data_IF_320304435840
#
_entry.id   IF_320304435840
#
_cell.length_a   1.000
_cell.length_b   1.000
_cell.length_c   1.000
_cell.angle_alpha   90.00
_cell.angle_beta   90.00
_cell.angle_gamma   90.00
#
_symmetry.space_group_name_H-M   'P 1'
#
loop_
_entity.id
_entity.type
_entity.pdbx_description
1 polymer ?
#
# COMPACT_ATOMS: atom_id res chain seq x y z
N UNK A 1 23.29 14.56 -17.55
CA UNK A 1 23.21 14.26 -16.25
C UNK A 1 24.34 15.04 -15.60
N UNK A 2 25.25 15.82 -15.64
CA UNK A 2 26.44 16.64 -14.77
C UNK A 2 25.38 18.33 -14.61
N UNK A 3 24.73 18.66 -15.39
CA UNK A 3 23.97 19.89 -15.10
C UNK A 3 22.59 19.85 -14.26
N UNK A 4 22.19 18.69 -14.90
CA UNK A 4 21.51 18.15 -13.54
C UNK A 4 21.79 18.26 -12.36
N UNK A 5 22.32 17.53 -11.21
CA UNK A 5 23.11 16.83 -10.65
C UNK A 5 23.97 18.61 -10.07
N UNK A 6 24.53 19.31 -11.25
CA UNK A 6 24.96 21.03 -10.69
C UNK A 6 23.83 21.78 -10.58
N UNK A 7 22.79 21.41 -10.94
CA UNK A 7 21.22 22.55 -10.45
C UNK A 7 20.87 21.94 -9.33
N UNK A 8 21.20 20.72 -8.97
CA UNK A 8 20.59 20.41 -7.48
C UNK A 8 21.65 20.50 -6.42
N UNK A 9 22.79 20.31 -6.99
CA UNK A 9 24.09 21.08 -5.90
C UNK A 9 23.83 22.63 -5.64
N UNK A 10 23.64 23.61 -6.90
CA UNK A 10 23.43 24.70 -6.69
C UNK A 10 22.45 25.37 -5.54
N UNK A 11 21.06 24.31 -5.91
CA UNK A 11 19.66 25.02 -5.12
C UNK A 11 19.97 24.18 -3.71
N UNK A 12 20.88 23.45 -3.09
CA UNK A 12 20.86 22.57 -2.05
C UNK A 12 21.62 22.79 -1.22
N UNK A 13 22.72 23.08 -1.62
CA UNK A 13 24.21 22.97 -0.86
C UNK A 13 24.84 24.49 -0.76
N UNK A 14 25.07 24.95 0.62
CA UNK A 14 25.55 26.50 0.55
C UNK A 14 27.16 26.24 0.19
N UNK A 15 26.57 27.19 -1.54
CA UNK A 15 28.01 27.26 -1.83
C UNK A 15 28.82 28.65 -1.51
N UNK A 16 29.77 28.61 -0.99
CA UNK A 16 30.39 30.23 -0.56
C UNK A 16 31.46 30.39 -1.52
N UNK A 17 31.81 32.12 -1.50
CA UNK A 17 33.22 32.64 -2.36
C UNK A 17 33.87 33.12 -0.86
N UNK A 18 35.10 32.53 -0.81
CA UNK A 18 36.22 32.49 0.23
C UNK A 18 37.47 32.84 -0.84
N UNK A 19 38.39 33.86 -0.22
CA UNK A 19 39.47 33.89 -0.73
C UNK A 19 40.25 33.81 -2.35
N UNK A 20 39.10 34.33 -3.40
CA UNK A 20 38.84 34.08 -4.71
C UNK A 20 38.25 32.85 -5.63
N UNK A 21 38.12 31.72 -4.72
CA UNK A 21 37.62 30.62 -4.98
C UNK A 21 36.24 30.15 -4.27
N UNK A 22 35.63 29.49 -5.34
CA UNK A 22 34.20 28.71 -4.58
C UNK A 22 34.82 27.40 -3.94
N UNK A 23 34.08 27.83 -2.79
CA UNK A 23 33.80 26.23 -1.95
C UNK A 23 32.55 25.64 -1.97
N UNK A 24 32.43 24.09 -2.39
CA UNK A 24 31.18 23.45 -3.06
C UNK A 24 31.20 22.39 -2.12
N UNK A 25 30.49 22.01 -1.51
CA UNK A 25 30.36 20.76 -0.86
C UNK A 25 30.63 19.64 -1.29
N UNK A 26 31.21 18.68 -0.43
CA UNK A 26 30.91 17.24 -1.46
C UNK A 26 30.39 16.14 -0.74
N UNK A 27 29.73 15.10 -1.78
CA UNK A 27 28.97 14.36 -0.79
C UNK A 27 29.61 12.69 0.00
N UNK A 28 30.76 13.48 -0.02
CA UNK A 28 31.73 12.05 0.86
C UNK A 28 31.67 13.20 2.51
N UNK A 29 31.60 14.34 2.18
CA UNK A 29 32.32 15.12 3.35
C UNK A 29 33.55 16.29 2.79
N UNK A 30 33.16 17.38 3.42
CA UNK A 30 34.21 18.61 3.70
C UNK A 30 33.45 19.27 1.87
N UNK A 31 34.83 20.06 1.66
CA UNK A 31 34.46 21.04 0.66
C UNK A 31 35.53 20.89 -0.64
N UNK A 32 35.07 20.78 -2.14
CA UNK A 32 35.87 20.91 -3.19
C UNK A 32 36.52 22.36 -3.30
N UNK A 33 37.31 22.96 -3.45
CA UNK A 33 37.81 23.83 -4.19
C UNK A 33 37.93 24.17 -5.21
N UNK A 34 36.65 25.37 -5.93
CA UNK A 34 36.83 25.41 -7.29
C UNK A 34 36.87 26.92 -7.70
N UNK A 35 37.84 27.05 -9.05
CA UNK A 35 38.22 28.28 -9.70
C UNK A 35 37.47 28.48 -10.79
N UNK A 36 37.12 29.44 -11.65
CA UNK A 36 36.25 29.93 -12.69
C UNK A 36 36.57 30.68 -13.63
N UNK A 37 38.14 30.62 -13.79
CA UNK A 37 39.07 31.62 -14.17
C UNK A 37 40.73 31.79 -13.99
N UNK A 38 40.98 30.97 -14.73
CA UNK A 38 40.40 29.55 -15.34
C UNK A 38 39.78 28.36 -14.74
N UNK A 39 38.97 27.75 -15.33
CA UNK A 39 37.98 26.62 -14.60
C UNK A 39 38.71 25.33 -13.91
N UNK A 40 39.25 25.54 -12.74
CA UNK A 40 39.84 24.36 -11.92
C UNK A 40 38.46 23.95 -10.74
N UNK A 41 39.06 22.38 -10.71
CA UNK A 41 37.71 21.83 -9.43
C UNK A 41 39.34 21.00 -9.19
N UNK A 42 39.13 20.56 -7.55
CA UNK A 42 40.03 19.73 -7.46
C UNK A 42 38.99 17.72 -6.86
N UNK A 43 38.13 17.91 -7.76
CA UNK A 43 37.20 16.70 -7.26
C UNK A 43 38.21 15.40 -8.34
N UNK A 44 38.01 14.20 -8.70
CA UNK A 44 38.33 13.66 -9.56
C UNK A 44 37.85 13.43 -10.57
N UNK A 45 36.21 13.76 -10.94
CA UNK A 45 35.90 13.89 -12.46
C UNK A 45 36.42 14.91 -12.85
N UNK A 46 37.08 16.07 -12.83
CA UNK A 46 37.37 17.22 -13.47
C UNK A 46 38.96 16.92 -13.21
N UNK A 47 39.82 16.22 -12.40
CA UNK A 47 41.36 16.00 -12.83
C UNK A 47 41.85 15.00 -13.99
N UNK A 48 40.49 13.87 -13.88
CA UNK A 48 40.19 12.66 -15.37
C UNK A 48 40.48 13.62 -16.39
N UNK A 49 39.52 14.21 -16.70
CA UNK A 49 38.41 14.44 -18.42
C UNK A 49 39.24 15.95 -18.35
N UNK A 50 39.68 16.86 -17.26
CA UNK A 50 39.95 18.63 -18.12
C UNK A 50 38.86 19.24 -18.55
N UNK A 51 37.28 18.74 -17.94
CA UNK A 51 36.30 19.58 -18.68
C UNK A 51 35.47 20.20 -17.70
N UNK A 52 34.67 21.14 -17.01
CA UNK A 52 33.60 21.32 -16.38
C UNK A 52 32.87 20.02 -15.59
N UNK A 53 32.88 20.28 -14.81
CA UNK A 53 32.43 18.98 -13.51
C UNK A 53 31.26 19.83 -13.02
N UNK A 54 30.58 18.91 -12.03
CA UNK A 54 29.38 19.44 -11.46
C UNK A 54 29.86 20.30 -10.30
N UNK A 55 30.54 20.29 -10.43
CA UNK A 55 31.38 21.75 -9.18
C UNK A 55 31.54 23.14 -9.80
N UNK A 56 32.03 22.66 -10.67
CA UNK A 56 32.41 24.30 -11.64
C UNK A 56 30.90 24.53 -11.98
N UNK A 57 29.99 23.87 -13.01
CA UNK A 57 29.11 24.48 -12.84
C UNK A 57 27.85 25.00 -12.07
N UNK A 58 28.12 24.07 -11.11
CA UNK A 58 27.19 24.47 -9.80
C UNK A 58 27.44 25.68 -8.93
N UNK A 59 29.17 25.96 -8.91
CA UNK A 59 29.56 27.52 -8.61
C UNK A 59 29.38 28.70 -9.69
N UNK A 60 29.58 28.46 -11.13
CA UNK A 60 28.83 29.31 -12.28
C UNK A 60 27.50 29.60 -11.83
N UNK A 61 26.94 28.48 -11.50
CA UNK A 61 25.24 29.25 -11.56
C UNK A 61 25.13 29.98 -10.09
N UNK A 62 25.50 29.57 -8.99
CA UNK A 62 25.63 30.36 -7.79
C UNK A 62 26.20 31.74 -8.16
N UNK A 63 27.22 32.01 -8.73
CA UNK A 63 27.82 33.25 -9.25
C UNK A 63 26.93 33.63 -10.57
N UNK A 64 26.28 33.40 -11.24
CA UNK A 64 25.36 34.35 -11.70
C UNK A 64 23.72 34.40 -11.26
N UNK A 65 23.70 33.85 -10.43
CA UNK A 65 22.20 34.38 -9.33
C UNK A 65 23.38 35.36 -8.45
N UNK A 66 23.94 35.24 -7.89
CA UNK A 66 24.31 36.18 -6.69
C UNK A 66 24.85 37.78 -7.57
N UNK A 67 25.48 37.76 -8.60
CA UNK A 67 26.09 38.74 -9.33
C UNK A 67 25.15 39.16 -10.40
N UNK A 68 24.77 38.41 -11.70
CA UNK A 68 23.59 38.59 -12.31
C UNK A 68 22.62 39.12 -11.63
N UNK A 69 22.08 40.14 -12.80
CA UNK A 69 21.30 40.61 -12.93
C UNK A 69 19.45 40.31 -13.22
N UNK A 70 19.67 39.07 -14.08
CA UNK A 70 18.38 38.41 -14.17
C UNK A 70 18.42 37.09 -13.17
N UNK A 71 17.57 36.94 -12.35
CA UNK A 71 16.86 36.16 -11.38
C UNK A 71 17.05 34.84 -12.18
N UNK A 72 18.05 33.78 -12.30
CA UNK A 72 18.10 32.55 -12.97
C UNK A 72 15.92 31.51 -12.70
N UNK A 73 15.54 31.71 -13.44
CA UNK A 73 14.24 31.10 -12.71
C UNK A 73 14.63 29.61 -11.76
N UNK A 74 14.19 29.89 -10.38
CA UNK A 74 14.29 28.92 -9.78
C UNK A 74 13.64 27.95 -10.40
N UNK A 75 14.02 26.62 -10.47
CA UNK A 75 14.01 25.83 -10.72
C UNK A 75 13.49 24.51 -9.70
N UNK A 76 12.81 24.87 -8.61
CA UNK A 76 11.94 24.83 -8.14
C UNK A 76 11.40 23.53 -9.15
N UNK A 77 12.14 22.14 -8.65
CA UNK A 77 11.29 21.39 -9.10
C UNK A 77 9.63 21.55 -8.56
N UNK A 78 8.73 22.20 -9.20
CA UNK A 78 7.47 22.42 -9.10
C UNK A 78 6.80 20.75 -9.20
N UNK A 79 6.89 20.14 -7.85
CA UNK A 79 6.48 18.76 -7.94
C UNK A 79 5.06 19.05 -8.65
N UNK A 80 4.66 17.96 -9.62
CA UNK A 80 3.17 18.64 -10.28
C UNK A 80 2.14 18.84 -9.20
N UNK A 81 1.50 19.50 -9.29
CA UNK A 81 0.39 19.57 -8.03
C UNK A 81 -0.40 18.70 -8.42
N UNK A 82 -0.45 17.88 -8.03
CA UNK A 82 -1.62 16.65 -7.82
C UNK A 82 -2.77 17.17 -8.51
N UNK A 83 -3.17 16.65 -9.95
CA UNK A 83 -4.46 17.20 -10.63
C UNK A 83 -5.49 17.16 -9.45
N UNK A 84 -6.37 17.76 -8.75
CA UNK A 84 -6.92 18.08 -8.19
C UNK A 84 -8.27 17.33 -8.11
N UNK A 85 -8.92 16.68 -8.06
CA UNK A 85 -10.81 16.24 -8.43
C UNK A 85 -11.54 17.13 -7.52
N UNK A 86 -12.08 17.85 -8.13
CA UNK A 86 -13.40 19.06 -7.31
C UNK A 86 -14.19 17.82 -6.53
N UNK A 87 -14.16 17.93 -5.06
CA UNK A 87 -14.68 17.19 -4.02
C UNK A 87 -16.46 17.15 -4.74
N UNK A 88 -17.34 15.99 -4.68
CA UNK A 88 -18.41 16.46 -4.71
C UNK A 88 -19.07 16.57 -3.17
N UNK A 89 -18.77 17.56 -2.60
CA UNK A 89 -19.01 17.64 -1.02
C UNK A 89 -20.21 17.11 -0.64
N UNK A 90 -21.51 17.18 -1.56
CA UNK A 90 -22.94 17.14 -0.67
C UNK A 90 -23.11 15.40 -1.11
N UNK A 91 -22.18 14.50 -2.14
CA UNK A 91 -22.39 13.39 -2.10
C UNK A 91 -21.62 12.63 -1.33
N UNK A 92 -20.57 13.51 -0.77
CA UNK A 92 -19.20 12.65 0.11
C UNK A 92 -20.08 12.98 1.41
N UNK A 93 -20.56 13.99 1.78
CA UNK A 93 -21.81 14.16 2.99
C UNK A 93 -22.94 13.21 3.26
N UNK A 94 -23.38 12.28 1.77
CA UNK A 94 -24.50 11.78 2.14
C UNK A 94 -23.38 10.28 2.40
N UNK A 95 -22.58 10.17 1.61
CA UNK A 95 -21.80 8.71 1.78
C UNK A 95 -21.09 8.52 2.81
N UNK A 96 -20.85 9.81 4.11
CA UNK A 96 -20.86 9.70 5.50
C UNK A 96 -22.07 9.33 6.53
N UNK A 97 -22.86 9.95 5.88
CA UNK A 97 -24.13 10.28 6.99
C UNK A 97 -24.74 8.38 6.59
N UNK A 98 -24.60 7.93 5.40
CA UNK A 98 -25.47 6.58 5.49
C UNK A 98 -23.74 5.39 5.60
N UNK A 99 -22.84 5.47 6.02
CA UNK A 99 -21.88 4.10 6.00
C UNK A 99 -21.83 3.65 7.00
N UNK A 100 -23.01 3.55 8.12
CA UNK A 100 -23.09 2.54 9.20
C UNK A 100 -23.94 1.62 8.84
N UNK A 101 -25.37 1.69 8.15
CA UNK A 101 -26.35 1.35 7.87
C UNK A 101 -25.80 0.55 6.50
N UNK A 102 -25.52 1.13 5.43
CA UNK A 102 -25.11 0.57 3.96
C UNK A 102 -23.66 -0.25 4.62
N UNK A 103 -22.88 -0.11 4.87
CA UNK A 103 -21.60 -0.97 5.63
C UNK A 103 -22.27 -2.46 5.98
N UNK A 104 -23.42 -2.18 7.38
CA UNK A 104 -24.19 -3.71 7.38
C UNK A 104 -24.65 -4.50 6.20
N UNK A 105 -25.44 -3.64 5.49
CA UNK A 105 -25.94 -4.15 4.24
C UNK A 105 -25.03 -4.89 3.28
N UNK A 106 -24.63 -3.96 2.59
CA UNK A 106 -22.94 -4.72 1.87
C UNK A 106 -22.29 -6.03 2.58
N UNK A 107 -21.71 -5.77 4.16
CA UNK A 107 -20.97 -7.00 4.68
C UNK A 107 -22.09 -8.13 4.36
N UNK A 108 -23.56 -8.00 4.37
CA UNK A 108 -24.44 -9.14 4.49
C UNK A 108 -24.87 -9.12 3.31
N UNK A 109 -24.61 -8.81 2.31
CA UNK A 109 -25.18 -8.98 0.91
C UNK A 109 -23.34 -9.95 0.21
N UNK A 110 -22.22 -9.13 0.61
CA UNK A 110 -20.75 -9.98 0.55
C UNK A 110 -20.98 -11.51 0.82
N UNK A 111 -21.79 -11.59 2.13
CA UNK A 111 -21.78 -12.90 3.47
C UNK A 111 -22.21 -14.17 2.59
N UNK A 112 -23.30 -13.51 1.55
CA UNK A 112 -24.49 -14.59 0.60
C UNK A 112 -23.76 -15.60 0.04
N UNK A 113 -22.07 -15.29 -0.77
CA UNK A 113 -21.56 -16.26 -1.54
C UNK A 113 -20.37 -16.97 -0.84
N UNK A 114 -20.73 -17.28 0.54
CA UNK A 114 -19.55 -17.92 1.14
C UNK A 114 -20.36 -19.53 1.18
N UNK A 115 -19.66 -20.21 1.31
CA UNK A 115 -19.44 -21.96 0.88
C UNK A 115 -19.09 -21.95 2.95
N UNK A 116 -20.14 -22.21 3.32
CA UNK A 116 -20.26 -22.98 4.99
C UNK A 116 -19.74 -24.33 4.72
N UNK A 117 -18.58 -23.94 5.52
CA UNK A 117 -17.89 -25.75 5.95
C UNK A 117 -18.62 -26.70 6.26
N UNK A 118 -18.47 -27.81 5.93
CA UNK A 118 -19.29 -29.09 6.45
C UNK A 118 -19.47 -29.21 7.67
N UNK A 119 -20.79 -29.07 8.25
CA UNK A 119 -20.41 -29.20 9.93
C UNK A 119 -20.46 -30.40 10.52
N UNK A 120 -19.78 -30.75 11.63
CA UNK A 120 -19.47 -31.61 12.48
C UNK A 120 -20.68 -32.92 12.32
N UNK A 121 -20.78 -33.99 12.24
CA UNK A 121 -21.83 -35.35 12.14
C UNK A 121 -21.91 -35.44 13.60
N UNK A 122 -21.06 -35.18 14.75
CA UNK A 122 -21.11 -35.87 16.22
C UNK A 122 -20.92 -34.02 16.87
N UNK A 123 -22.16 -33.88 18.01
CA UNK A 123 -21.62 -33.04 18.84
C UNK A 123 -22.59 -31.57 19.07
N UNK A 124 -22.01 -30.54 18.79
CA UNK A 124 -22.22 -29.12 19.30
C UNK A 124 -22.70 -28.76 17.45
N UNK A 125 -23.08 -28.66 16.90
CA UNK A 125 -23.01 -27.76 15.84
C UNK A 125 -22.05 -26.54 16.04
N UNK A 126 -21.37 -26.00 14.73
CA UNK A 126 -20.70 -25.02 15.04
C UNK A 126 -21.63 -23.55 14.33
N UNK A 127 -21.50 -22.60 15.15
CA UNK A 127 -21.83 -21.19 14.09
C UNK A 127 -21.65 -21.23 12.82
N UNK A 128 -22.49 -20.55 12.15
CA UNK A 128 -22.18 -20.49 10.80
C UNK A 128 -20.86 -19.39 10.31
N UNK A 129 -19.97 -19.49 9.23
CA UNK A 129 -18.90 -18.99 9.56
C UNK A 129 -19.32 -17.53 9.08
N UNK A 130 -20.18 -17.33 8.47
CA UNK A 130 -21.07 -15.81 7.25
C UNK A 130 -21.27 -15.25 8.72
N UNK A 131 -22.03 -15.93 9.63
CA UNK A 131 -22.31 -15.31 10.72
C UNK A 131 -20.84 -15.29 11.74
N UNK A 132 -20.24 -15.54 11.67
CA UNK A 132 -19.25 -15.73 12.60
C UNK A 132 -18.17 -14.39 11.65
N UNK A 133 -17.89 -14.38 10.98
CA UNK A 133 -17.28 -13.32 9.56
C UNK A 133 -17.95 -11.68 10.12
N UNK A 134 -19.26 -11.75 9.78
CA UNK A 134 -20.32 -10.40 10.06
C UNK A 134 -19.57 -10.16 11.13
N UNK A 135 -20.10 -10.88 12.32
CA UNK A 135 -19.87 -10.34 13.56
C UNK A 135 -18.17 -9.81 14.17
N UNK A 136 -16.93 -10.15 13.28
CA UNK A 136 -15.94 -10.02 13.29
C UNK A 136 -15.52 -8.84 12.98
N UNK A 137 -16.26 -8.32 11.49
CA UNK A 137 -16.02 -7.64 10.53
C UNK A 137 -16.67 -6.34 11.28
N UNK A 138 -18.01 -6.71 11.97
CA UNK A 138 -18.82 -4.93 12.90
C UNK A 138 -18.19 -5.12 13.45
N UNK A 139 -17.31 -5.84 14.39
CA UNK A 139 -16.66 -5.68 15.55
C UNK A 139 -15.45 -4.35 15.48
N UNK A 140 -14.49 -4.97 14.53
CA UNK A 140 -13.61 -4.01 14.04
C UNK A 140 -13.98 -2.97 13.36
N UNK A 141 -14.97 -2.83 12.62
CA UNK A 141 -15.61 -1.68 12.49
C UNK A 141 -16.39 -0.63 12.66
N UNK A 142 -16.85 -1.17 14.30
CA UNK A 142 -17.05 -0.50 15.57
C UNK A 142 -16.22 0.19 16.36
N UNK A 143 -15.40 -0.69 16.39
CA UNK A 143 -14.23 -0.67 17.45
C UNK A 143 -14.30 -0.09 18.84
N UNK A 144 -15.75 -1.24 19.25
CA UNK A 144 -16.25 -1.29 20.51
C UNK A 144 -15.18 -1.92 21.03
N UNK A 145 -15.50 -1.69 22.48
CA UNK A 145 -15.03 -2.70 23.30
C UNK A 145 -16.30 -4.37 23.42
N UNK A 146 -15.60 -5.61 23.86
CA UNK A 146 -16.15 -6.95 23.64
C UNK A 146 -17.95 -6.44 24.10
N UNK A 147 -17.74 -6.04 25.48
CA UNK A 147 -19.04 -5.42 26.35
C UNK A 147 -20.34 -4.49 25.66
N UNK A 148 -19.53 -3.36 25.25
CA UNK A 148 -20.11 -2.35 24.31
C UNK A 148 -20.69 -2.73 22.92
N UNK A 149 -19.92 -4.09 22.00
CA UNK A 149 -20.48 -4.68 20.78
C UNK A 149 -21.40 -5.01 21.01
N UNK A 150 -21.83 -5.75 22.31
CA UNK A 150 -23.03 -6.80 22.39
C UNK A 150 -24.65 -6.05 21.66
N UNK A 151 -24.63 -4.84 22.18
CA UNK A 151 -25.66 -4.15 21.85
C UNK A 151 -25.67 -3.79 20.16
N UNK A 152 -24.40 -4.17 19.31
CA UNK A 152 -24.40 -4.32 17.55
C UNK A 152 -25.25 -5.33 17.17
N UNK A 153 -24.78 -6.39 17.96
CA UNK A 153 -24.93 -8.15 17.22
C UNK A 153 -26.29 -7.66 17.62
N UNK A 154 -27.36 -7.46 18.93
CA UNK A 154 -28.69 -7.61 18.66
C UNK A 154 -29.54 -6.46 17.80
N UNK A 155 -28.84 -5.94 17.71
CA UNK A 155 -29.56 -4.46 16.74
C UNK A 155 -29.21 -5.09 15.29
N UNK A 156 -27.97 -5.80 14.75
CA UNK A 156 -28.16 -6.76 14.29
C UNK A 156 -28.85 -8.07 13.57
N UNK A 157 -29.24 -8.72 14.49
CA UNK A 157 -30.05 -9.89 14.91
C UNK A 157 -31.37 -9.22 14.78
N UNK A 158 -31.53 -8.56 15.53
CA UNK A 158 -32.98 -7.53 14.84
C UNK A 158 -33.38 -7.30 13.50
N UNK A 159 -32.39 -6.77 12.75
CA UNK A 159 -32.72 -6.54 11.28
C UNK A 159 -32.23 -7.42 10.49
N UNK A 160 -32.08 -8.56 10.67
CA UNK A 160 -32.38 -9.90 10.00
C UNK A 160 -30.64 -9.80 9.31
N UNK A 161 -29.38 -8.99 9.28
CA UNK A 161 -28.41 -9.14 9.12
C UNK A 161 -27.66 -10.10 9.69
N UNK A 162 -27.79 -10.53 10.56
CA UNK A 162 -27.19 -11.74 11.27
C UNK A 162 -28.14 -13.06 11.86
N UNK A 163 -27.85 -14.19 10.90
CA UNK A 163 -28.65 -15.11 11.44
C UNK A 163 -28.71 -15.87 12.75
N UNK A 164 -27.34 -15.86 13.61
CA UNK A 164 -27.32 -16.48 14.82
C UNK A 164 -27.28 -15.28 15.41
N UNK A 165 -27.83 -14.75 16.86
CA UNK A 165 -26.75 -14.42 18.01
C UNK A 165 -25.73 -14.70 18.54
N UNK A 166 -24.67 -14.49 19.17
CA UNK A 166 -23.58 -14.67 19.43
C UNK A 166 -22.83 -14.43 20.66
N UNK A 167 -22.46 -15.14 21.83
CA UNK A 167 -21.34 -14.21 22.90
C UNK A 167 -20.61 -13.30 21.63
N UNK A 168 -20.64 -12.27 22.32
CA UNK A 168 -19.65 -10.74 21.95
C UNK A 168 -18.07 -11.78 22.60
N UNK A 169 -18.13 -12.41 23.40
CA UNK A 169 -16.40 -13.06 24.06
C UNK A 169 -16.65 -14.25 22.80
N UNK A 170 -17.43 -15.04 22.11
CA UNK A 170 -17.22 -15.70 21.29
C UNK A 170 -16.51 -15.37 20.06
N UNK A 171 -16.73 -14.10 19.66
CA UNK A 171 -16.39 -13.61 18.66
C UNK A 171 -14.82 -13.25 18.39
N UNK A 172 -14.14 -12.71 19.67
CA UNK A 172 -12.50 -13.34 19.38
C UNK A 172 -12.56 -14.37 19.41
N UNK A 173 -13.08 -15.48 20.13
CA UNK A 173 -12.15 -16.95 20.14
C UNK A 173 -12.14 -17.00 18.56
N UNK A 174 -12.98 -17.15 17.81
CA UNK A 174 -13.15 -17.22 16.63
C UNK A 174 -12.28 -16.71 15.63
N UNK A 175 -12.08 -15.09 16.12
CA UNK A 175 -10.84 -14.59 15.16
C UNK A 175 -9.25 -15.42 15.43
N UNK A 176 -9.33 -16.29 16.33
CA UNK A 176 -7.97 -17.54 16.64
C UNK A 176 -8.25 -18.85 15.72
N UNK A 177 -8.87 -18.93 14.97
CA UNK A 177 -9.06 -19.46 13.96
C UNK A 177 -8.50 -19.48 12.37
N UNK A 178 -7.63 -20.91 12.26
CA UNK A 178 -6.91 -20.65 10.77
C UNK A 178 -7.67 -20.62 9.80
N UNK A 179 -8.73 -21.18 9.51
CA UNK A 179 -9.65 -21.23 9.18
C UNK A 179 -10.50 -19.96 8.17
N UNK A 180 -10.07 -18.69 9.28
CA UNK A 180 -10.97 -17.48 9.22
C UNK A 180 -9.89 -16.66 7.90
N UNK A 181 -8.86 -17.04 8.02
CA UNK A 181 -7.27 -16.37 7.30
C UNK A 181 -7.74 -16.33 5.66
N UNK A 182 -7.74 -17.92 5.24
CA UNK A 182 -8.12 -17.52 3.85
C UNK A 182 -9.54 -16.92 3.50
N UNK A 183 -11.08 -16.92 3.77
CA UNK A 183 -11.94 -16.62 3.98
C UNK A 183 -11.74 -15.40 3.77
N UNK A 184 -11.13 -14.69 4.60
CA UNK A 184 -10.98 -13.08 4.61
C UNK A 184 -9.97 -12.58 3.69
N UNK A 185 -8.96 -13.43 3.10
CA UNK A 185 -8.26 -13.07 2.11
C UNK A 185 -9.53 -12.86 0.73
N UNK A 186 -10.17 -13.87 0.62
CA UNK A 186 -11.14 -14.02 -0.65
C UNK A 186 -12.10 -13.17 -0.17
N UNK A 187 -12.61 -12.89 0.48
CA UNK A 187 -13.78 -11.89 0.92
C UNK A 187 -13.18 -10.11 0.44
N UNK A 188 -12.14 -10.41 0.95
CA UNK A 188 -11.10 -8.87 0.57
C UNK A 188 -10.98 -8.33 -1.32
N UNK A 189 -10.60 -9.65 -1.76
CA UNK A 189 -10.58 -9.49 -3.33
C UNK A 189 -12.36 -9.69 -3.48
N UNK A 190 -12.92 -9.97 -3.03
CA UNK A 190 -13.91 -10.21 -3.75
C UNK A 190 -15.29 -8.79 -2.91
N UNK A 191 -14.70 -8.26 -2.09
CA UNK A 191 -15.37 -6.65 -1.84
C UNK A 191 -14.73 -5.61 -2.71
N UNK A 192 -13.52 -5.95 -3.41
CA UNK A 192 -12.82 -5.28 -4.89
C UNK A 192 -13.97 -5.26 -6.03
N UNK A 193 -14.44 -6.13 -6.09
CA UNK A 193 -15.17 -6.28 -7.97
C UNK A 193 -15.84 -4.90 -8.23
N UNK A 194 -16.85 -5.10 -7.29
CA UNK A 194 -17.61 -3.54 -7.88
C UNK A 194 -16.76 -2.84 -9.10
N UNK A 195 -15.49 -2.65 -8.11
CA UNK A 195 -14.21 -1.28 -8.66
C UNK A 195 -13.64 -1.57 -9.96
N UNK A 196 -13.65 -2.97 -10.30
CA UNK A 196 -13.11 -3.20 -11.50
C UNK A 196 -12.71 -2.58 -12.43
N UNK A 197 -13.93 -2.05 -13.13
CA UNK A 197 -14.19 -1.19 -13.75
C UNK A 197 -13.46 -0.02 -14.08
N UNK A 198 -13.75 0.47 -12.74
CA UNK A 198 -13.04 2.09 -12.39
C UNK A 198 -11.63 2.16 -12.35
N UNK A 199 -10.95 1.12 -11.86
CA UNK A 199 -9.76 1.03 -11.38
C UNK A 199 -8.81 0.55 -12.54
N UNK A 200 -7.70 0.93 -12.71
CA UNK A 200 -6.75 0.71 -13.06
C UNK A 200 -5.44 0.92 -13.47
N UNK A 201 -4.87 1.79 -12.20
CA UNK A 201 -3.64 1.73 -11.82
C UNK A 201 -3.44 1.64 -10.35
N UNK A 202 -2.51 0.66 -10.13
CA UNK A 202 -2.37 -0.24 -9.08
C UNK A 202 -0.91 0.26 -8.19
N UNK A 203 -0.63 -0.11 -7.03
CA UNK A 203 0.27 0.43 -6.07
C UNK A 203 0.41 -1.01 -4.85
N UNK A 204 1.87 -1.23 -5.22
CA UNK A 204 2.20 -2.20 -4.19
C UNK A 204 2.63 -1.61 -2.91
N UNK A 205 2.24 -1.56 -1.55
CA UNK A 205 3.40 -1.21 -0.48
C UNK A 205 2.74 -2.28 0.79
N UNK A 206 3.59 -1.91 1.58
CA UNK A 206 3.94 -2.34 2.90
C UNK A 206 3.45 -1.71 4.26
N UNK A 207 2.20 -2.26 5.15
CA UNK A 207 2.41 -1.13 6.15
C UNK A 207 2.81 -2.00 7.78
N UNK A 208 2.82 -1.56 8.85
CA UNK A 208 2.81 -2.35 10.24
C UNK A 208 1.74 -1.77 11.16
N UNK A 209 1.18 -2.75 12.03
CA UNK A 209 0.37 -2.66 12.71
C UNK A 209 1.00 -2.81 13.99
N UNK A 210 0.69 -2.00 14.96
CA UNK A 210 1.52 -2.17 16.52
C UNK A 210 0.73 -3.10 17.05
N UNK A 211 1.34 -3.85 17.74
CA UNK A 211 0.90 -4.92 19.13
C UNK A 211 0.87 -4.91 19.99
N UNK A 212 0.69 -2.87 20.69
CA UNK A 212 0.59 -2.99 21.61
C UNK A 212 0.63 -1.02 21.87
N UNK A 213 -0.32 -0.56 22.16
CA UNK A 213 -0.85 0.49 22.07
C UNK A 213 -0.09 1.35 23.07
N UNK A 214 -0.11 0.60 24.45
CA UNK A 214 0.68 0.81 25.91
C UNK A 214 2.18 1.01 26.40
N UNK A 215 2.78 0.43 24.44
CA UNK A 215 3.83 0.19 24.95
C UNK A 215 4.86 1.54 25.07
N UNK A 216 4.53 2.33 24.93
CA UNK A 216 5.50 3.71 24.52
C UNK A 216 5.37 4.46 26.07
N UNK A 217 4.01 4.57 26.11
CA UNK A 217 3.94 5.14 27.67
C UNK A 217 4.72 4.39 28.67
N UNK A 218 4.65 2.98 29.23
CA UNK A 218 5.63 2.37 29.74
C UNK A 218 6.88 2.50 29.87
N UNK A 219 7.30 2.34 28.71
CA UNK A 219 8.73 2.07 28.07
C UNK A 219 9.28 3.74 28.57
N UNK A 220 8.83 5.09 28.32
CA UNK A 220 8.87 5.97 28.39
C UNK A 220 8.76 6.92 30.22
N UNK A 221 7.89 5.95 31.25
CA UNK A 221 8.28 5.86 32.02
C UNK A 221 8.60 5.48 32.77
N UNK A 222 9.27 4.26 32.81
CA UNK A 222 9.94 3.18 33.64
C UNK A 222 11.43 3.01 32.34
N UNK A 223 11.90 3.73 31.45
CA UNK A 223 13.21 3.77 30.81
C UNK A 223 13.67 2.36 30.80
N UNK A 224 12.70 1.48 30.34
CA UNK A 224 12.99 -0.41 29.99
C UNK A 224 12.67 0.10 28.30
N UNK A 225 13.55 -0.44 27.77
CA UNK A 225 13.76 -0.84 25.89
C UNK A 225 12.91 -2.17 26.32
N UNK A 226 11.98 -2.41 26.12
CA UNK A 226 11.34 -3.48 25.76
C UNK A 226 12.00 -4.11 24.35
N UNK A 227 13.34 -4.86 24.35
CA UNK A 227 13.26 -5.71 22.81
C UNK A 227 12.71 -6.47 22.36
N UNK A 228 11.79 -5.64 21.46
CA UNK A 228 10.68 -6.95 20.29
C UNK A 228 9.62 -5.90 20.18
N UNK A 229 9.15 -4.80 19.90
CA UNK A 229 8.06 -4.42 19.30
C UNK A 229 7.73 -5.48 18.13
N UNK A 230 6.71 -6.15 18.52
CA UNK A 230 6.22 -7.26 17.62
C UNK A 230 5.73 -6.15 16.68
N UNK A 231 5.23 -6.39 15.07
CA UNK A 231 4.67 -5.67 14.37
C UNK A 231 3.65 -6.57 13.32
N UNK A 232 2.80 -6.60 12.63
CA UNK A 232 1.79 -7.56 12.05
C UNK A 232 2.10 -6.54 10.38
N UNK A 233 3.04 -7.30 10.42
CA UNK A 233 3.78 -6.68 8.63
C UNK A 233 2.37 -6.94 7.63
N UNK A 234 1.66 -6.45 7.08
CA UNK A 234 0.83 -6.48 5.73
C UNK A 234 1.19 -5.81 4.56
N UNK A 235 1.29 -6.43 3.51
CA UNK A 235 1.40 -6.28 1.91
C UNK A 235 -0.13 -5.96 1.53
N UNK A 236 -0.29 -5.05 0.80
CA UNK A 236 -1.52 -4.69 -0.33
C UNK A 236 -0.84 -4.28 -1.27
N UNK A 237 -2.02 -4.98 -2.85
CA UNK A 237 -2.13 -3.95 -3.53
C UNK A 237 -2.91 -3.11 -3.75
N UNK A 238 -3.07 -1.86 -4.10
CA UNK A 238 -3.91 -1.20 -3.79
C UNK A 238 -4.46 -0.26 -5.58
N UNK A 239 -5.97 -0.20 -5.29
CA UNK A 239 -6.10 0.81 -6.24
C UNK A 239 -5.49 1.94 -6.39
N UNK A 240 -5.07 3.09 -7.01
CA UNK A 240 -4.53 4.65 -6.89
C UNK A 240 -5.71 5.76 -7.14
N UNK A 241 -6.25 4.83 -7.56
CA UNK A 241 -7.65 5.95 -7.85
C UNK A 241 -8.84 5.91 -6.71
N UNK A 242 -9.00 4.97 -6.28
CA UNK A 242 -10.43 4.47 -5.21
C UNK A 242 -9.99 4.22 -4.15
N UNK A 243 -8.94 4.29 -3.89
CA UNK A 243 -7.89 3.51 -2.47
C UNK A 243 -8.74 2.10 -2.06
N UNK A 244 -8.86 1.27 -3.21
CA UNK A 244 -9.54 -0.13 -3.14
C UNK A 244 -8.18 -1.48 -2.93
N UNK A 245 -8.49 -2.16 -2.19
CA UNK A 245 -7.22 -3.11 -2.07
C UNK A 245 -7.87 -4.46 -2.62
N UNK A 246 -7.03 -4.77 -3.80
CA UNK A 246 -7.27 -5.59 -4.97
C UNK A 246 -6.58 -7.58 -4.39
N UNK A 247 -5.46 -6.90 -3.59
CA UNK A 247 -4.67 -8.23 -3.09
C UNK A 247 -3.85 -7.78 -1.64
N UNK A 248 -3.75 -8.47 -0.90
CA UNK A 248 -2.96 -8.33 0.32
C UNK A 248 -2.50 -9.72 0.92
N UNK A 249 -1.28 -9.89 1.84
CA UNK A 249 -0.63 -10.81 2.04
C UNK A 249 -0.25 -10.41 3.57
N UNK A 250 -0.51 -10.69 4.42
CA UNK A 250 0.26 -10.42 5.51
C UNK A 250 1.40 -11.88 5.66
N UNK A 251 2.49 -11.77 5.86
CA UNK A 251 3.97 -12.49 6.16
C UNK A 251 4.66 -11.64 7.45
N UNK A 252 5.67 -13.12 7.96
CA UNK A 252 6.32 -12.44 8.73
C UNK A 252 6.56 -10.79 8.91
N UNK A 253 7.52 -10.29 9.85
CA UNK A 253 8.10 -9.12 9.75
C UNK A 253 9.52 -8.88 9.07
N UNK A 254 10.32 -10.30 8.49
CA UNK A 254 11.66 -10.17 8.00
C UNK A 254 11.36 -10.71 6.93
N UNK A 255 10.33 -10.99 6.14
CA UNK A 255 9.88 -11.04 4.75
C UNK A 255 10.12 -10.33 3.86
N UNK A 256 10.64 -10.07 2.95
CA UNK A 256 11.12 -9.12 1.97
C UNK A 256 9.63 -8.66 1.26
N UNK A 257 10.06 -7.29 0.73
CA UNK A 257 8.36 -6.89 -0.35
C UNK A 257 8.24 -7.19 -1.76
N UNK A 258 9.22 -7.03 -1.90
CA UNK A 258 9.25 -7.71 -3.42
C UNK A 258 9.20 -8.74 -4.12
N UNK A 259 9.27 -10.12 -3.30
CA UNK A 259 8.86 -11.62 -3.43
C UNK A 259 7.53 -11.55 -3.24
N UNK A 260 6.18 -10.39 -2.79
CA UNK A 260 5.68 -11.03 -2.32
C UNK A 260 4.48 -9.83 -3.52
N UNK A 261 5.23 -9.20 -4.70
CA UNK A 261 4.78 -8.57 -5.85
C UNK A 261 3.97 -8.80 -6.92
N UNK A 262 4.51 -10.46 -7.20
CA UNK A 262 4.27 -11.41 -8.31
C UNK A 262 2.63 -11.76 -7.78
N UNK A 263 2.52 -12.27 -6.81
CA UNK A 263 1.60 -13.48 -6.71
C UNK A 263 0.25 -11.95 -5.54
N UNK A 264 0.50 -10.76 -5.41
CA UNK A 264 -0.81 -9.67 -5.49
C UNK A 264 -0.76 -9.45 -6.89
N UNK A 265 0.36 -9.12 -7.33
CA UNK A 265 -0.26 -8.51 -9.04
C UNK A 265 -1.33 -9.69 -9.71
N UNK A 266 -0.68 -10.91 -9.77
CA UNK A 266 -1.25 -12.13 -10.35
C UNK A 266 -2.59 -12.03 -9.72
N UNK A 267 -3.01 -12.02 -8.49
CA UNK A 267 -4.33 -12.11 -7.86
C UNK A 267 -5.23 -11.11 -8.59
N UNK A 268 -5.01 -9.99 -8.62
CA UNK A 268 -5.75 -9.23 -8.89
C UNK A 268 -6.01 -9.08 -10.12
N UNK A 269 -4.92 -9.39 -11.15
CA UNK A 269 -5.20 -9.86 -12.73
C UNK A 269 -6.37 -11.05 -12.81
N UNK A 270 -6.55 -12.22 -12.15
CA UNK A 270 -6.96 -13.37 -11.93
C UNK A 270 -8.53 -13.00 -11.49
N UNK A 271 -8.15 -11.54 -11.05
CA UNK A 271 -10.00 -11.29 -10.20
C UNK A 271 -10.72 -10.02 -11.09
N UNK A 272 -9.93 -9.82 -12.57
CA UNK A 272 -10.45 -9.51 -14.02
C UNK A 272 -10.12 -7.98 -13.72
N UNK A 273 -9.28 -7.34 -13.06
CA UNK A 273 -8.78 -6.42 -12.81
C UNK A 273 -7.96 -6.18 -14.06
N UNK A 274 -8.43 -4.85 -14.98
CA UNK A 274 -7.30 -4.37 -16.45
C UNK A 274 -6.53 -3.42 -16.02
N UNK A 275 -4.97 -3.69 -15.80
CA UNK A 275 -3.70 -3.36 -15.52
C UNK A 275 -3.46 -2.65 -16.56
N UNK A 276 -3.48 -1.20 -15.91
CA UNK A 276 -2.56 -0.52 -17.03
C UNK A 276 -1.15 0.21 -16.47
N UNK A 277 -1.66 0.91 -15.45
CA UNK A 277 -0.10 1.52 -14.76
C UNK A 277 0.24 0.79 -13.55
N UNK A 278 1.36 0.20 -13.11
CA UNK A 278 1.85 0.07 -11.71
C UNK A 278 2.76 0.93 -11.42
N UNK A 279 2.56 1.49 -10.31
CA UNK A 279 3.80 2.54 -9.43
C UNK A 279 3.99 2.13 -8.17
N UNK A 280 5.22 1.76 -8.24
CA UNK A 280 6.02 1.03 -6.99
C UNK A 280 7.27 1.61 -6.22
N UNK A 281 7.39 1.08 -5.41
CA UNK A 281 8.97 2.05 -4.76
C UNK A 281 9.92 0.77 -5.26
N UNK A 282 11.18 1.92 -4.99
CA UNK A 282 12.87 1.40 -5.60
C UNK A 282 12.74 -0.75 -5.06
N UNK A 283 12.30 -0.49 -4.05
CA UNK A 283 12.29 -1.62 -3.09
C UNK A 283 11.50 -3.15 -4.41
N UNK A 284 10.88 -2.62 -5.22
CA UNK A 284 10.00 -3.41 -5.93
C UNK A 284 11.07 -3.55 -7.44
N UNK A 285 11.71 -2.80 -7.73
CA UNK A 285 12.94 -3.22 -8.84
C UNK A 285 13.48 -4.10 -9.22
N UNK A 286 13.01 -4.78 -9.85
CA UNK A 286 13.68 -6.08 -10.61
C UNK A 286 13.17 -6.06 -11.94
N UNK A 287 14.02 -7.07 -12.91
CA UNK A 287 13.90 -7.25 -13.88
C UNK A 287 12.71 -7.78 -14.65
N UNK A 288 12.50 -9.20 -13.71
CA UNK A 288 11.32 -9.73 -13.82
C UNK A 288 9.58 -9.34 -13.46
N UNK A 289 9.99 -7.95 -12.24
CA UNK A 289 8.54 -7.16 -11.69
C UNK A 289 8.22 -6.65 -12.84
N UNK A 290 9.35 -5.62 -13.72
CA UNK A 290 8.98 -5.19 -15.00
C UNK A 290 8.91 -5.93 -16.22
N UNK A 291 8.84 -6.92 -16.21
CA UNK A 291 8.58 -8.12 -17.37
C UNK A 291 7.14 -8.78 -17.06
N UNK A 292 6.68 -8.97 -16.13
CA UNK A 292 6.02 -9.58 -15.24
C UNK A 292 4.67 -8.46 -15.83
N UNK A 293 4.92 -7.42 -15.67
CA UNK A 293 3.92 -5.97 -15.29
C UNK A 293 3.53 -5.80 -17.33
N UNK A 294 4.60 -5.77 -17.83
CA UNK A 294 4.71 -5.62 -19.29
C UNK A 294 3.76 -6.84 -19.71
N UNK A 295 4.10 -8.23 -19.65
CA UNK A 295 3.19 -9.35 -19.89
C UNK A 295 1.91 -9.61 -19.83
N UNK A 296 1.51 -8.66 -18.69
CA UNK A 296 -0.34 -8.24 -18.23
C UNK A 296 -0.61 -7.30 -19.47
N UNK A 297 0.05 -6.65 -19.81
CA UNK A 297 -0.16 -5.50 -20.50
C UNK A 297 -0.03 -3.95 -19.93
N UNK A 298 0.61 -3.92 -18.80
CA UNK A 298 0.90 -2.91 -17.57
C UNK A 298 2.13 -2.24 -18.23
N UNK A 299 2.22 -0.83 -17.73
CA UNK A 299 3.12 0.14 -17.60
C UNK A 299 3.29 0.01 -16.25
N UNK A 300 4.77 -0.59 -15.73
CA UNK A 300 5.50 0.27 -14.45
C UNK A 300 6.41 0.87 -14.39
N UNK A 301 5.60 1.91 -13.16
CA UNK A 301 6.64 3.40 -12.85
C UNK A 301 7.05 2.83 -11.79
N UNK A 302 8.10 2.46 -11.94
CA UNK A 302 9.50 1.88 -10.84
C UNK A 302 10.46 2.75 -10.65
N UNK A 303 10.96 3.44 -9.91
CA UNK A 303 12.26 4.04 -10.26
C UNK A 303 13.51 3.78 -10.27
N UNK A 304 14.16 4.25 -10.84
CA UNK A 304 15.75 3.39 -10.93
C UNK A 304 16.63 4.03 -9.98
N UNK A 305 17.37 2.91 -9.53
CA UNK A 305 18.48 3.16 -8.42
C UNK A 305 19.28 3.92 -9.27
N UNK A 306 20.25 4.67 -8.24
CA UNK A 306 21.34 5.39 -8.91
C UNK A 306 22.16 4.97 -9.45
N UNK A 307 22.65 3.37 -9.01
CA UNK A 307 23.35 2.81 -9.50
C UNK A 307 23.06 2.22 -10.43
N UNK A 308 21.86 1.87 -11.32
CA UNK A 308 21.25 1.22 -12.25
C UNK A 308 22.12 2.12 -14.00
N UNK A 309 22.04 0.58 -14.11
CA UNK A 309 22.95 0.61 -15.53
C UNK A 309 21.69 0.66 -16.41
N UNK A 310 22.10 0.68 -18.16
CA UNK A 310 21.11 0.32 -19.34
C UNK A 310 21.25 -1.25 -19.00
N UNK A 311 19.85 -1.92 -19.51
CA UNK A 311 19.87 -3.42 -19.95
C UNK A 311 20.49 -3.44 -20.92
N UNK A 312 20.33 -4.88 -21.72
CA UNK A 312 20.04 -5.29 -22.63
C UNK A 312 19.13 -4.82 -23.75
N UNK A 313 19.74 -4.76 -25.06
CA UNK A 313 18.94 -3.82 -26.09
C UNK A 313 17.74 -4.70 -26.21
N UNK A 314 16.85 -4.37 -26.21
CA UNK A 314 15.35 -4.41 -26.52
C UNK A 314 14.74 -4.63 -25.24
N UNK A 315 15.19 -4.99 -23.79
CA UNK A 315 14.85 -5.42 -23.26
C UNK A 315 13.85 -3.94 -22.36
N UNK A 316 12.58 -5.06 -21.90
CA UNK A 316 11.76 -3.70 -20.73
C UNK A 316 12.68 -2.81 -19.81
N UNK A 317 13.52 -3.77 -19.49
CA UNK A 317 14.39 -2.86 -18.39
C UNK A 317 15.15 -1.39 -19.23
N UNK A 318 15.72 -1.94 -20.33
CA UNK A 318 16.37 -0.82 -21.30
C UNK A 318 15.32 0.84 -21.65
N UNK A 319 14.00 -0.05 -21.90
CA UNK A 319 13.12 1.36 -22.65
C UNK A 319 12.79 1.75 -21.50
N UNK A 320 13.04 1.20 -20.15
CA UNK A 320 11.94 1.84 -18.77
C UNK A 320 13.49 2.95 -18.45
N UNK A 321 14.45 2.57 -18.81
CA UNK A 321 15.71 3.35 -18.39
C UNK A 321 15.68 4.19 -18.98
N UNK A 322 15.74 4.41 -20.49
CA UNK A 322 15.69 5.36 -21.39
C UNK A 322 14.57 6.57 -20.78
N UNK A 323 13.39 5.78 -20.58
CA UNK A 323 12.24 6.76 -20.26
C UNK A 323 12.71 7.35 -19.15
N UNK A 324 12.66 6.68 -18.03
CA UNK A 324 13.24 7.61 -16.60
C UNK A 324 14.25 8.47 -16.66
N UNK A 325 15.10 8.37 -17.85
CA UNK A 325 16.53 9.14 -17.73
C UNK A 325 15.70 10.53 -18.94
N UNK A 326 15.09 10.37 -19.94
CA UNK A 326 15.16 11.56 -21.03
C UNK A 326 13.51 11.93 -20.84
N UNK A 327 12.93 11.26 -19.47
CA UNK A 327 11.24 11.98 -19.83
C UNK A 327 11.20 11.77 -18.32
N UNK A 328 11.64 11.87 -17.52
CA UNK A 328 11.83 12.08 -15.86
C UNK A 328 10.45 12.48 -15.30
N UNK A 329 10.22 13.90 -15.82
CA UNK A 329 8.85 14.73 -15.15
C UNK A 329 7.96 13.81 -15.68
N UNK A 330 7.58 13.59 -16.91
CA UNK A 330 6.52 12.16 -17.65
C UNK A 330 6.26 11.16 -16.59
N UNK A 331 7.36 10.32 -16.06
CA UNK A 331 7.56 9.14 -15.64
C UNK A 331 7.22 9.32 -13.93
N UNK A 332 7.61 10.72 -13.62
CA UNK A 332 7.71 11.31 -12.07
C UNK A 332 6.25 11.37 -11.71
N UNK A 333 5.60 12.16 -12.95
CA UNK A 333 4.29 12.43 -12.46
C UNK A 333 3.51 11.14 -12.62
N UNK A 334 3.50 9.96 -13.24
CA UNK A 334 2.94 9.01 -13.21
C UNK A 334 3.05 8.01 -12.18
N UNK A 335 4.28 8.45 -11.70
CA UNK A 335 5.13 7.34 -10.29
C UNK A 335 4.47 7.93 -8.87
N UNK A 336 4.16 9.24 -8.96
CA UNK A 336 3.53 9.81 -7.82
C UNK A 336 2.15 9.28 -7.05
N UNK A 337 1.65 9.20 -8.20
CA UNK A 337 0.27 7.93 -7.57
C UNK A 337 0.45 7.10 -7.01
N UNK A 338 1.70 6.10 -6.81
CA UNK A 338 1.82 5.98 -5.71
C UNK A 338 1.55 6.40 -4.34
N UNK A 339 1.93 7.87 -3.94
CA UNK A 339 1.42 8.01 -2.53
C UNK A 339 -0.06 8.17 -2.49
N UNK A 340 -0.87 7.54 -3.11
CA UNK A 340 -2.25 7.00 -2.61
C UNK A 340 -1.90 6.11 -1.76
N UNK A 341 -1.31 5.06 -1.93
CA UNK A 341 -1.11 3.98 -1.32
C UNK A 341 -0.63 4.30 0.23
N UNK A 342 0.13 4.83 0.70
CA UNK A 342 0.15 5.93 1.89
C UNK A 342 -0.82 6.47 2.47
N UNK A 343 -2.15 7.36 1.70
CA UNK A 343 -3.49 7.69 2.08
C UNK A 343 -3.96 6.22 2.08
N UNK A 344 -4.43 5.14 1.65
CA UNK A 344 -5.27 4.05 2.23
C UNK A 344 -4.94 3.82 3.31
N UNK A 345 -3.82 3.22 3.66
CA UNK A 345 -3.06 2.91 4.72
C UNK A 345 -3.29 3.57 6.14
N UNK A 346 -3.35 4.90 5.78
CA UNK A 346 -3.38 6.05 6.38
C UNK A 346 -5.27 6.11 6.81
N UNK A 347 -6.19 5.77 6.29
CA UNK A 347 -7.60 6.08 5.93
C UNK A 347 -7.73 4.62 6.81
N UNK A 348 -6.71 3.44 6.95
CA UNK A 348 -7.47 2.41 7.59
C UNK A 348 -7.02 2.56 9.02
N UNK A 349 -5.70 2.92 9.37
CA UNK A 349 -5.55 2.87 10.55
C UNK A 349 -6.24 4.42 11.22
N UNK A 350 -6.57 5.47 10.47
CA UNK A 350 -7.33 6.58 11.49
C UNK A 350 -8.61 5.94 11.52
N UNK A 351 -9.79 4.96 11.05
CA UNK A 351 -10.57 4.10 11.03
C UNK A 351 -10.85 3.26 11.76
N UNK A 352 -9.82 2.35 11.96
CA UNK A 352 -9.95 1.00 12.28
C UNK A 352 -8.60 0.75 13.80
N UNK A 353 -8.03 2.25 13.55
CA UNK A 353 -6.87 2.05 15.01
C UNK A 353 -5.62 1.29 14.07
N UNK A 354 -4.65 2.06 14.20
CA UNK A 354 -3.15 1.60 13.64
C UNK A 354 -2.59 0.66 14.70
N UNK A 355 -3.10 0.26 15.66
CA UNK A 355 -2.96 -1.32 16.71
C UNK A 355 -4.07 -1.94 16.64
N UNK A 356 -3.38 -3.68 16.62
CA UNK A 356 -4.09 -4.80 16.91
C UNK A 356 -4.46 -4.94 18.48
N UNK A 357 -5.78 -5.29 18.65
CA UNK A 357 -5.95 -5.86 19.97
C UNK A 357 -6.01 -7.18 20.05
N UNK A 358 -5.81 -8.05 19.16
CA UNK A 358 -5.70 -9.50 19.27
C UNK A 358 -4.30 -9.77 20.28
N UNK A 359 -3.86 -10.97 20.69
CA UNK A 359 -2.92 -11.43 21.12
C UNK A 359 -2.17 -12.51 20.46
N UNK A 360 -3.28 -13.05 19.64
CA UNK A 360 -2.51 -14.48 19.33
C UNK A 360 -2.01 -14.18 18.00
N UNK A 361 -0.89 -14.65 17.23
CA UNK A 361 -0.55 -14.26 16.08
C UNK A 361 -1.80 -14.36 15.07
N UNK A 362 -2.91 -15.75 14.89
CA UNK A 362 -3.45 -16.00 13.96
C UNK A 362 -4.50 -14.99 14.19
N UNK A 363 -4.91 -14.15 15.24
CA UNK A 363 -6.02 -13.86 15.42
C UNK A 363 -5.42 -12.07 15.29
N UNK A 364 -4.16 -11.62 15.21
CA UNK A 364 -3.33 -10.52 15.09
C UNK A 364 -3.67 -10.42 13.36
N UNK A 365 -3.62 -11.51 12.78
CA UNK A 365 -3.51 -11.78 11.55
C UNK A 365 -4.65 -11.56 10.46
N UNK A 366 -5.83 -12.16 11.28
CA UNK A 366 -7.02 -12.04 11.13
C UNK A 366 -7.82 -10.48 11.15
N UNK A 367 -7.25 -9.95 12.42
CA UNK A 367 -7.87 -8.03 13.01
C UNK A 367 -7.25 -7.76 11.90
N UNK A 368 -6.28 -7.89 11.26
CA UNK A 368 -5.66 -6.74 10.14
C UNK A 368 -6.54 -6.94 8.41
N UNK A 369 -6.93 -8.14 8.93
CA UNK A 369 -7.73 -8.49 7.36
C UNK A 369 -8.97 -8.10 7.34
N UNK A 370 -9.52 -8.09 8.72
CA UNK A 370 -10.63 -7.69 8.78
C UNK A 370 -10.97 -6.07 8.37
N UNK A 371 -9.63 -5.43 8.96
CA UNK A 371 -9.55 -3.90 8.62
C UNK A 371 -9.51 -4.13 7.34
N UNK A 372 -9.44 -4.26 6.56
CA UNK A 372 -8.97 -4.53 4.91
C UNK A 372 -10.14 -4.76 4.09
N UNK A 373 -10.87 -5.57 4.67
CA UNK A 373 -12.00 -5.98 4.77
C UNK A 373 -12.98 -4.64 5.10
N UNK A 374 -13.38 -4.68 6.22
CA UNK A 374 -14.12 -3.41 6.32
C UNK A 374 -13.57 -2.07 5.18
N UNK A 375 -12.67 -1.61 5.29
CA UNK A 375 -12.06 -0.41 4.09
C UNK A 375 -12.52 -0.78 3.23
N UNK A 376 -12.48 -1.72 2.26
CA UNK A 376 -13.01 -1.94 0.99
C UNK A 376 -14.60 -2.29 0.60
N UNK A 377 -15.53 -2.41 1.97
CA UNK A 377 -16.90 -2.27 2.04
C UNK A 377 -17.31 -0.88 2.03
N UNK A 378 -16.09 0.17 2.56
CA UNK A 378 -16.28 1.46 2.90
C UNK A 378 -16.56 2.15 1.39
N UNK A 379 -15.00 2.13 1.38
CA UNK A 379 -14.94 2.42 -0.10
C UNK A 379 -15.67 1.77 -1.49
N UNK A 380 -16.39 0.88 -1.36
CA UNK A 380 -17.56 0.69 -2.30
C UNK A 380 -18.74 1.13 -2.09
N UNK A 381 -18.89 1.69 -0.77
CA UNK A 381 -19.98 2.45 -0.53
C UNK A 381 -19.98 3.91 -0.92
N UNK A 382 -18.55 4.36 -1.00
CA UNK A 382 -18.67 5.70 -1.18
C UNK A 382 -18.54 5.92 -3.17
N UNK A 383 -17.89 5.14 -3.64
CA UNK A 383 -18.14 4.59 -4.71
C UNK A 383 -19.50 4.67 -5.43
N UNK A 384 -20.19 3.47 -4.40
CA UNK A 384 -21.59 3.60 -5.07
C UNK A 384 -22.35 5.17 -5.19
N UNK A 385 -21.96 5.64 -4.26
CA UNK A 385 -22.68 7.24 -3.72
C UNK A 385 -22.39 8.00 -4.90
N UNK A 386 -20.79 8.22 -4.79
CA UNK A 386 -20.01 9.22 -5.55
C UNK A 386 -20.21 9.26 -7.36
N UNK A 387 -20.05 7.45 -7.80
CA UNK A 387 -19.83 7.49 -8.89
C UNK A 387 -20.78 6.62 -9.61
N UNK A 388 -21.94 6.14 -8.47
CA UNK A 388 -23.24 5.59 -9.27
C UNK A 388 -22.96 4.40 -9.86
N UNK A 389 -21.58 3.84 -9.16
CA UNK A 389 -21.45 1.57 -9.51
C UNK A 389 -22.45 1.17 -8.63
N UNK A 390 -22.81 -0.10 -8.99
CA UNK A 390 -23.69 -0.89 -8.47
C UNK A 390 -22.34 -1.92 -7.66
N UNK A 391 -22.68 -2.34 -6.48
CA UNK A 391 -22.08 -2.97 -5.37
C UNK A 391 -22.19 -4.67 -5.77
N UNK A 392 -22.02 -5.16 -6.86
CA UNK A 392 -22.12 -6.29 -7.62
C UNK A 392 -20.85 -7.07 -6.39
N UNK A 393 -20.80 -8.10 -5.86
CA UNK A 393 -19.67 -8.81 -5.32
C UNK A 393 -19.42 -10.18 -6.03
N UNK A 394 -20.46 -10.97 -6.35
CA UNK A 394 -20.78 -11.82 -7.01
C UNK A 394 -21.49 -12.42 -8.46
N UNK A 395 -21.16 -11.46 -9.43
CA UNK A 395 -21.61 -11.71 -10.79
C UNK A 395 -22.09 -12.69 -11.30
N UNK A 396 -23.16 -12.60 -12.36
CA UNK A 396 -24.39 -14.00 -12.19
C UNK A 396 -23.31 -14.49 -13.64
N UNK A 397 -22.27 -13.53 -14.42
CA UNK A 397 -21.71 -14.44 -15.22
C UNK A 397 -20.66 -15.47 -14.97
N UNK A 398 -20.40 -16.41 -14.92
CA UNK A 398 -19.78 -17.59 -14.62
C UNK A 398 -18.59 -17.52 -14.07
N UNK A 399 -18.51 -16.20 -12.73
CA UNK A 399 -17.28 -16.61 -11.86
C UNK A 399 -17.43 -17.87 -11.57
N UNK A 400 -16.39 -18.95 -12.64
CA UNK A 400 -16.84 -19.97 -12.00
C UNK A 400 -16.20 -20.52 -10.75
N UNK A 401 -17.14 -21.67 -10.10
CA UNK A 401 -17.03 -22.41 -9.22
C UNK A 401 -16.08 -22.41 -9.31
N UNK A 402 -14.82 -22.11 -8.47
CA UNK A 402 -12.65 -21.69 -8.79
C UNK A 402 -13.40 -23.27 -7.66
N UNK A 403 -13.00 -24.36 -8.12
CA UNK A 403 -13.05 -25.79 -8.09
C UNK A 403 -11.48 -25.54 -6.70
N UNK A 404 -12.07 -26.22 -6.29
CA UNK A 404 -10.96 -26.56 -5.27
C UNK A 404 -9.32 -26.99 -5.53
N UNK A 405 -9.01 -27.20 -6.19
CA UNK A 405 -7.73 -27.39 -6.73
C UNK A 405 -6.19 -26.72 -6.20
N UNK A 406 -6.58 -25.88 -5.37
CA UNK A 406 -5.69 -25.14 -4.72
C UNK A 406 -5.65 -25.51 -3.38
N UNK A 407 -6.58 -26.42 -2.47
CA UNK A 407 -6.95 -26.69 -0.77
C UNK A 407 -5.83 -27.74 -0.43
N UNK A 408 -6.41 -28.92 -2.10
CA UNK A 408 -5.66 -30.16 -1.37
C UNK A 408 -4.16 -30.37 -1.60
N UNK A 409 -3.22 -29.45 -1.93
CA UNK A 409 -1.97 -30.23 -1.86
C UNK A 409 -1.56 -30.09 -0.55
N UNK A 410 -1.82 -28.95 0.69
CA UNK A 410 -1.39 -28.80 1.69
C UNK A 410 -2.17 -29.22 2.62
N UNK A 411 -2.95 -29.83 2.78
CA UNK A 411 -3.44 -31.07 3.68
C UNK A 411 -3.05 -32.54 3.87
N UNK A 412 -2.19 -32.97 3.12
CA UNK A 412 -1.75 -34.06 2.89
C UNK A 412 -0.74 -34.01 3.54
N UNK A 413 -0.25 -33.41 4.97
CA UNK A 413 0.66 -33.70 5.49
C UNK A 413 0.52 -33.23 6.91
N UNK A 414 -0.73 -33.47 7.54
CA UNK A 414 -0.24 -33.61 9.09
C UNK A 414 -1.82 -33.86 10.23
N UNK A 415 -2.35 -35.50 9.46
CA UNK A 415 -2.56 -36.38 10.52
C UNK A 415 -2.13 -36.91 11.26
N UNK A 416 -1.97 -36.13 12.40
CA UNK A 416 -1.27 -37.20 13.67
C UNK A 416 -1.90 -35.77 14.62
N UNK A 417 -2.85 -36.91 15.36
CA UNK A 417 -3.60 -36.96 16.33
C UNK A 417 -3.37 -35.78 17.43
N UNK A 418 -4.10 -34.74 17.68
CA UNK A 418 -4.25 -34.22 18.73
C UNK A 418 -5.73 -34.83 19.62
N UNK A 419 -5.54 -35.65 20.20
CA UNK A 419 -6.59 -35.88 21.25
C UNK A 419 -6.95 -34.35 22.45
N UNK A 420 -8.59 -34.43 22.20
CA UNK A 420 -8.81 -33.24 23.43
C UNK A 420 -9.30 -32.14 22.90
#
# INVERSE_FOLDING_TARGET
>A
MRELKALELAARARITFMCGVWMVPSSTGGNYTVALNPDACQCEDFALRQLPCKHVIAARLVRERDHGSAAAPIVTDAVPKKPSSKQDWPKYNLAQQSERDRFRELLADLLKGIEEPEQPRTGRRRTPLAAVIYASALKVFTTLSSRRFACELKDSHAKGYLSHLMNSVSVTDYMEHDLMTPYLTRLIERAALPLRTVESTFAPDSTGFSTSRFVKWFDEKYGRERSGREWVKARAMVGAKTNVITACVIAGPTAGDSPQFRPMLETTVANGFKVGDVCADKAYLSRENLELVERIGGTPFIPFKVNSQPGEAGSVWEKLYGYFQFRRQEFLGRYHQRSNVESTFSMVKAKFRDDVRSRTDIAMKNEVLLKFLCHNIVVVHSAVVELGIEAEFWPADGGAKVAQTGLQQNVSLRNETVKF
#
